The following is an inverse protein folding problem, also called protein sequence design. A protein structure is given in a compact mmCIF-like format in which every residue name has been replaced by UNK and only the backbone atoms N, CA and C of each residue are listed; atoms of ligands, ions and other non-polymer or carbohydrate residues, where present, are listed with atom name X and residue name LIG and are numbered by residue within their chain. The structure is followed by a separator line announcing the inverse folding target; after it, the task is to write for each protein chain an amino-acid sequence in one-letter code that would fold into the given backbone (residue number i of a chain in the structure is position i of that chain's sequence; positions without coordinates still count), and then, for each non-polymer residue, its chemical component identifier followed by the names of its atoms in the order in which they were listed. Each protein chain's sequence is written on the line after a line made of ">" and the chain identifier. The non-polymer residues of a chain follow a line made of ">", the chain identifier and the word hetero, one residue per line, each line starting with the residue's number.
data_IF_039573046197
#
_entry.id   IF_039573046197
#
_cell.length_a   1.000
_cell.length_b   1.000
_cell.length_c   1.000
_cell.angle_alpha   90.00
_cell.angle_beta   90.00
_cell.angle_gamma   90.00
#
_symmetry.space_group_name_H-M   'P 1'
#
loop_
_entity.id
_entity.type
_entity.pdbx_description
1 polymer ?
#
# COMPACT_ATOMS: atom_id res chain seq x y z
N UNK A 1 -22.74 1.01 -6.35
CA UNK A 1 -22.39 0.25 -5.00
C UNK A 1 -20.92 0.03 -4.81
N UNK A 2 -20.58 0.47 -3.57
CA UNK A 2 -18.94 0.65 -3.34
C UNK A 2 -18.26 -0.18 -2.39
N UNK A 3 -19.57 -0.02 -1.44
CA UNK A 3 -19.47 -0.85 -0.33
C UNK A 3 -20.73 -1.56 0.07
N UNK A 4 -21.26 -2.96 0.52
CA UNK A 4 -21.95 -3.54 1.53
C UNK A 4 -21.49 -3.71 2.76
N UNK A 5 -21.59 -3.50 3.62
CA UNK A 5 -21.31 -4.45 5.15
C UNK A 5 -22.74 -4.83 5.58
N UNK A 6 -22.40 -5.85 5.87
CA UNK A 6 -23.15 -6.80 6.96
C UNK A 6 -23.25 -6.34 8.41
N UNK A 7 -24.08 -5.51 9.32
CA UNK A 7 -23.82 -6.04 10.76
C UNK A 7 -23.84 -6.99 11.08
N UNK A 8 -23.67 -7.55 12.05
CA UNK A 8 -23.92 -9.05 13.34
C UNK A 8 -25.24 -9.23 13.80
N UNK A 9 -25.93 -8.27 13.55
CA UNK A 9 -27.77 -8.39 13.32
C UNK A 9 -28.42 -8.41 12.10
N UNK A 10 -27.57 -9.09 11.08
CA UNK A 10 -28.04 -8.82 9.44
C UNK A 10 -28.05 -7.85 9.00
N UNK A 11 -28.09 -6.37 9.34
CA UNK A 11 -28.67 -5.31 8.60
C UNK A 11 -27.37 -5.14 8.14
N UNK A 12 -27.88 -4.46 6.70
CA UNK A 12 -27.07 -4.16 5.32
C UNK A 12 -27.19 -2.87 5.31
N UNK A 13 -25.84 -2.20 5.25
CA UNK A 13 -25.13 -0.78 4.98
C UNK A 13 -24.62 -0.65 3.74
N UNK A 14 -25.43 0.27 2.67
CA UNK A 14 -25.18 0.55 1.53
C UNK A 14 -24.46 1.52 1.52
N UNK A 15 -22.99 1.93 0.83
CA UNK A 15 -22.30 3.06 0.70
C UNK A 15 -22.38 3.51 -0.57
N UNK A 16 -22.95 5.24 -0.93
CA UNK A 16 -22.76 5.68 -2.36
C UNK A 16 -21.59 6.82 -2.16
N UNK A 17 -20.66 6.37 -3.02
CA UNK A 17 -19.21 7.30 -3.06
C UNK A 17 -19.18 8.21 -4.16
N UNK A 18 -19.32 9.49 -3.88
CA UNK A 18 -19.38 10.26 -5.16
C UNK A 18 -17.64 10.62 -5.24
N UNK A 19 -16.96 10.34 -6.77
CA UNK A 19 -15.28 11.27 -7.46
C UNK A 19 -15.93 12.10 -8.20
N UNK A 20 -14.66 13.25 -8.24
CA UNK A 20 -14.20 14.52 -9.10
C UNK A 20 -13.14 13.91 -10.01
N UNK A 21 -13.11 14.27 -10.84
CA UNK A 21 -12.52 14.01 -12.64
C UNK A 21 -12.36 15.00 -12.78
N UNK A 22 -10.69 15.69 -13.53
CA UNK A 22 -11.13 16.73 -14.64
C UNK A 22 -10.99 15.97 -16.06
N UNK A 23 -11.35 14.78 -16.08
CA UNK A 23 -10.74 14.22 -17.37
C UNK A 23 -12.58 14.49 -18.10
N UNK A 24 -12.31 14.95 -19.09
CA UNK A 24 -13.20 15.28 -20.44
C UNK A 24 -14.42 14.11 -20.39
N UNK A 25 -15.53 13.97 -20.11
CA UNK A 25 -16.75 12.76 -20.27
C UNK A 25 -16.76 12.75 -21.57
N UNK A 26 -16.24 13.21 -22.80
CA UNK A 26 -16.54 13.57 -23.97
C UNK A 26 -15.33 11.79 -24.82
N UNK A 27 -14.17 11.76 -23.78
CA UNK A 27 -13.42 11.15 -24.05
C UNK A 27 -12.93 10.10 -23.05
N UNK A 28 -13.70 9.78 -22.30
CA UNK A 28 -13.57 8.80 -20.64
C UNK A 28 -14.95 7.87 -20.57
N UNK A 29 -15.04 7.06 -20.83
CA UNK A 29 -15.94 6.20 -20.26
C UNK A 29 -16.47 5.96 -18.63
N UNK A 30 -17.86 5.64 -18.10
CA UNK A 30 -18.48 5.39 -16.89
C UNK A 30 -17.55 4.08 -16.52
N UNK A 31 -16.81 3.35 -17.42
CA UNK A 31 -16.44 1.76 -16.84
C UNK A 31 -14.29 2.35 -16.93
N UNK A 32 -14.13 3.14 -17.55
CA UNK A 32 -13.00 3.61 -17.37
C UNK A 32 -12.49 4.10 -15.98
N UNK A 33 -13.26 5.23 -16.14
CA UNK A 33 -13.12 5.62 -14.53
C UNK A 33 -13.42 4.92 -13.28
N UNK A 34 -14.22 4.19 -13.63
CA UNK A 34 -14.30 3.05 -12.20
C UNK A 34 -13.15 2.19 -12.44
N UNK A 35 -12.96 1.77 -13.28
CA UNK A 35 -11.60 1.07 -13.07
C UNK A 35 -10.43 1.91 -12.41
N UNK A 36 -10.48 3.29 -12.87
CA UNK A 36 -9.42 3.87 -12.02
C UNK A 36 -9.77 4.18 -10.39
N UNK A 37 -10.37 4.17 -10.20
CA UNK A 37 -10.78 4.27 -9.32
C UNK A 37 -10.91 3.11 -8.12
N UNK A 38 -11.48 2.20 -8.94
CA UNK A 38 -10.57 0.46 -8.22
C UNK A 38 -9.14 0.61 -8.07
N UNK A 39 -8.41 1.38 -9.37
CA UNK A 39 -6.82 0.95 -9.40
C UNK A 39 -6.18 1.88 -7.88
N UNK A 40 -7.36 3.29 -7.96
CA UNK A 40 -6.30 3.87 -7.18
C UNK A 40 -5.84 3.22 -5.51
N UNK A 41 -7.42 2.31 -5.17
CA UNK A 41 -7.39 1.71 -4.09
C UNK A 41 -6.10 0.34 -4.27
N UNK A 42 -5.37 0.18 -4.64
CA UNK A 42 -4.13 -0.62 -4.81
C UNK A 42 -3.08 0.25 -4.58
N UNK A 43 -2.75 1.55 -4.09
CA UNK A 43 -2.28 2.21 -3.63
C UNK A 43 -2.05 1.81 -2.06
N UNK A 44 -3.09 2.42 -1.82
CA UNK A 44 -3.76 1.79 -0.37
C UNK A 44 -3.00 0.78 -0.14
N UNK A 45 -3.84 -0.87 -0.84
CA UNK A 45 -3.78 -1.98 -0.07
C UNK A 45 -2.35 -2.22 -0.62
N UNK A 46 -1.52 -1.82 -1.15
CA UNK A 46 -0.03 -1.78 -1.85
C UNK A 46 1.11 -1.56 -0.78
N UNK A 47 0.85 -0.49 -0.08
CA UNK A 47 2.05 0.90 0.24
C UNK A 47 1.26 0.74 1.37
N UNK A 48 0.52 1.91 1.99
CA UNK A 48 -0.08 1.81 3.04
C UNK A 48 -0.51 1.13 4.45
N UNK A 49 -0.82 0.04 3.50
CA UNK A 49 -1.68 -1.24 4.01
C UNK A 49 -0.40 -1.87 4.96
N UNK A 50 0.85 -2.34 3.88
CA UNK A 50 1.92 -2.90 4.17
C UNK A 50 2.78 -2.27 4.81
N UNK A 51 2.89 -1.06 5.29
CA UNK A 51 3.64 -0.20 6.09
C UNK A 51 2.89 -0.04 7.67
N UNK A 52 1.44 -0.13 7.69
CA UNK A 52 0.49 0.25 8.60
C UNK A 52 0.88 -1.67 9.43
N UNK A 53 0.75 -2.35 9.00
CA UNK A 53 0.40 -3.52 9.33
C UNK A 53 1.46 -4.70 9.63
N UNK A 54 2.53 -4.15 8.99
CA UNK A 54 3.81 -5.09 8.98
C UNK A 54 5.13 -4.65 9.57
N UNK A 55 5.19 -3.24 9.20
CA UNK A 55 6.05 -2.12 9.63
C UNK A 55 5.78 -1.55 10.79
N UNK A 56 4.11 -1.27 11.51
CA UNK A 56 3.63 -0.30 12.53
C UNK A 56 4.05 1.05 12.26
N UNK A 57 3.78 1.63 10.80
CA UNK A 57 4.43 2.97 10.69
C UNK A 57 3.51 3.65 11.74
N UNK A 58 2.52 3.27 11.95
CA UNK A 58 1.97 4.54 12.41
C UNK A 58 1.91 4.34 14.23
N UNK A 59 2.68 3.57 14.87
CA UNK A 59 3.20 3.32 16.11
C UNK A 59 4.60 4.43 16.04
N UNK A 60 5.01 4.44 15.07
CA UNK A 60 6.25 5.38 15.18
C UNK A 60 6.35 6.88 15.84
N UNK A 61 6.83 6.89 17.03
CA UNK A 61 6.34 8.18 17.52
C UNK A 61 8.08 9.35 17.29
N UNK A 62 7.73 10.15 16.65
CA UNK A 62 9.20 10.84 15.92
C UNK A 62 9.49 11.86 16.85
N UNK A 63 10.07 12.09 17.74
CA UNK A 63 10.08 13.73 18.37
C UNK A 63 10.89 14.77 17.54
N UNK A 64 11.39 14.38 16.80
CA UNK A 64 12.55 15.20 16.21
C UNK A 64 12.00 15.86 14.86
N UNK A 65 11.80 17.36 14.38
CA UNK A 65 11.26 17.29 13.33
C UNK A 65 11.81 17.09 12.10
N UNK A 66 10.92 16.68 10.95
CA UNK A 66 11.57 15.94 9.69
C UNK A 66 12.01 14.52 9.81
N UNK A 67 11.95 14.05 11.04
CA UNK A 67 12.48 12.42 10.91
C UNK A 67 11.23 11.68 10.56
N UNK A 68 10.11 11.92 10.83
CA UNK A 68 9.15 11.15 10.71
C UNK A 68 8.60 10.77 8.99
N UNK A 69 9.02 11.84 8.29
CA UNK A 69 9.06 12.16 6.94
C UNK A 69 10.03 11.17 6.55
N UNK A 70 11.28 11.29 6.69
CA UNK A 70 12.00 10.66 6.12
C UNK A 70 12.52 9.35 6.02
N UNK A 71 11.47 9.15 7.60
CA UNK A 71 12.15 7.49 7.66
C UNK A 71 10.72 6.45 6.67
N UNK A 72 9.41 7.10 6.77
CA UNK A 72 8.26 6.84 5.67
C UNK A 72 8.51 7.15 4.39
N UNK A 73 9.72 7.89 4.28
CA UNK A 73 10.33 7.80 3.24
C UNK A 73 11.27 6.62 2.40
N UNK A 74 12.15 6.60 3.48
CA UNK A 74 13.07 4.92 3.64
C UNK A 74 12.36 3.73 3.41
N UNK A 75 10.90 3.89 4.60
CA UNK A 75 10.07 2.75 4.62
C UNK A 75 9.43 2.20 2.91
N UNK A 76 9.11 3.01 2.22
CA UNK A 76 8.66 3.49 1.13
C UNK A 76 9.20 2.54 -0.09
N UNK A 77 10.97 3.39 0.02
CA UNK A 77 11.62 2.42 -0.75
C UNK A 77 12.20 1.60 -0.30
N UNK A 78 12.64 1.22 0.94
CA UNK A 78 12.82 -0.17 1.25
C UNK A 78 11.77 -1.45 0.99
N UNK A 79 10.31 -0.85 0.81
CA UNK A 79 9.12 -2.02 0.29
C UNK A 79 9.21 -1.96 -1.19
N UNK A 80 9.76 -0.74 -2.02
CA UNK A 80 9.38 -0.94 -3.62
C UNK A 80 10.92 -1.79 -3.60
N UNK A 81 12.00 -1.65 -2.97
CA UNK A 81 13.08 -2.58 -3.77
C UNK A 81 12.58 -3.75 -3.16
N UNK A 82 12.15 -4.40 -2.41
CA UNK A 82 11.78 -5.71 -1.80
C UNK A 82 11.12 -6.17 -2.88
N UNK A 83 9.94 -5.16 -3.32
CA UNK A 83 9.13 -5.79 -4.16
C UNK A 83 9.54 -6.16 -5.61
N UNK A 84 10.22 -5.28 -6.09
CA UNK A 84 10.66 -5.28 -7.62
C UNK A 84 12.09 -6.03 -7.43
N UNK A 85 13.14 -5.98 -6.23
CA UNK A 85 14.10 -6.63 -6.83
C UNK A 85 14.54 -8.11 -5.89
N UNK A 86 13.54 -8.49 -4.83
CA UNK A 86 13.57 -9.68 -4.28
C UNK A 86 11.76 -10.34 -4.18
N UNK A 87 11.42 -10.86 -5.72
CA UNK A 87 9.89 -10.82 -5.74
C UNK A 87 9.94 -12.15 -5.18
N UNK A 88 9.51 -12.56 -3.68
CA UNK A 88 9.53 -14.19 -3.46
C UNK A 88 8.90 -14.84 -4.20
N UNK A 89 8.65 -16.32 -3.71
CA UNK A 89 7.89 -17.37 -4.27
C UNK A 89 6.48 -16.35 -4.60
N UNK A 90 5.49 -17.18 -5.32
CA UNK A 90 4.42 -17.23 -6.03
C UNK A 90 3.72 -16.72 -4.75
N UNK A 91 2.56 -15.28 -4.49
CA UNK A 91 1.81 -15.95 -3.44
C UNK A 91 2.75 -15.36 -2.38
N UNK A 92 3.89 -15.33 -2.34
CA UNK A 92 4.86 -14.44 -0.74
C UNK A 92 4.75 -13.82 -0.14
N UNK A 93 4.03 -13.63 1.19
CA UNK A 93 3.59 -12.21 1.65
C UNK A 93 5.28 -11.52 1.84
N UNK A 94 5.05 -10.09 1.42
CA UNK A 94 6.43 -9.20 1.82
C UNK A 94 6.92 -9.04 2.38
N UNK A 95 6.07 -9.28 4.04
CA UNK A 95 6.75 -9.18 5.06
C UNK A 95 7.71 -10.44 5.39
N UNK A 96 7.04 -12.35 4.69
CA UNK A 96 8.02 -13.60 4.70
C UNK A 96 9.84 -12.94 3.88
N UNK A 97 9.43 -12.15 2.76
CA UNK A 97 10.20 -11.86 1.99
C UNK A 97 11.66 -11.02 2.97
N UNK A 98 10.47 -9.76 3.39
CA UNK A 98 11.89 -8.87 4.43
C UNK A 98 12.11 -9.90 5.55
N UNK A 99 11.16 -10.99 6.22
CA UNK A 99 12.05 -11.42 7.76
C UNK A 99 13.17 -12.43 7.04
N UNK A 100 13.18 -13.05 5.67
CA UNK A 100 14.45 -13.61 4.94
C UNK A 100 15.65 -13.10 4.67
N UNK A 101 14.99 -11.87 4.77
CA UNK A 101 16.66 -11.07 4.88
C UNK A 101 17.19 -11.36 6.31
N UNK A 102 16.62 -11.16 7.51
CA UNK A 102 16.84 -11.29 8.81
C UNK A 102 17.90 -10.47 9.00
N UNK A 103 19.03 -10.20 9.84
CA UNK A 103 19.97 -9.27 10.18
C UNK A 103 21.10 -9.52 9.26
N UNK A 104 21.22 -10.08 7.90
CA UNK A 104 21.93 -10.17 6.73
C UNK A 104 22.25 -8.62 6.33
N UNK A 105 22.65 -7.57 6.98
CA UNK A 105 23.09 -6.14 6.29
C UNK A 105 23.56 -6.21 5.00
N UNK A 106 25.13 -7.13 4.45
CA UNK A 106 25.23 -7.40 3.85
C UNK A 106 24.29 -7.80 2.15
N UNK A 107 23.77 -8.62 2.64
CA UNK A 107 21.98 -9.03 1.65
C UNK A 107 21.67 -8.05 1.46
N UNK A 108 21.21 -7.10 2.43
CA UNK A 108 19.91 -6.35 2.47
C UNK A 108 20.83 -5.04 1.29
N UNK A 109 22.11 -4.55 1.81
CA UNK A 109 22.82 -3.65 1.32
C UNK A 109 22.78 -3.78 0.01
N UNK A 110 23.45 -5.26 -0.86
CA UNK A 110 23.47 -5.10 -1.91
C UNK A 110 22.35 -5.54 -2.76
N UNK A 111 20.86 -5.83 -2.45
CA UNK A 111 19.68 -5.31 -2.72
C UNK A 111 19.09 -3.99 -2.84
N UNK A 112 19.99 -2.95 -2.50
CA UNK A 112 19.73 -1.91 -2.51
C UNK A 112 20.19 -0.57 -3.29
N UNK A 113 21.29 -1.57 -3.53
CA UNK A 113 22.54 -0.45 -4.26
C UNK A 113 22.88 -1.06 -6.19
N UNK A 114 22.31 -1.78 -6.10
CA UNK A 114 22.10 -2.71 -7.20
C UNK A 114 21.54 -2.09 -8.69
#
# INVERSE_FOLDING_TARGET
>A
MDRETRGADGARTCETRYFATSLDPAVVTAAALLRLVRGHWSVENSLHFEKDRWWDEDRHVCRRPGLAERFTTLLSAAVSVLRVLNPGGKGEPLKAQADALNWDIERAINLMTR
#
